data_IF_785082826413
#
_entry.id   IF_785082826413
#
_cell.length_a   1.000
_cell.length_b   1.000
_cell.length_c   1.000
_cell.angle_alpha   90.00
_cell.angle_beta   90.00
_cell.angle_gamma   90.00
#
_symmetry.space_group_name_H-M   'P 1'
#
loop_
_entity.id
_entity.type
_entity.pdbx_description
1 polymer ?
#
# COMPACT_ATOMS: atom_id res chain seq x y z
N UNK A 1 24.63 -57.87 -34.07
CA UNK A 1 25.09 -56.91 -33.10
C UNK A 1 25.33 -56.19 -33.12
N UNK A 2 26.30 -56.22 -34.12
CA UNK A 2 27.44 -54.26 -34.48
C UNK A 2 26.36 -53.32 -35.45
N UNK A 3 25.14 -53.88 -36.04
CA UNK A 3 24.21 -53.10 -36.82
C UNK A 3 23.24 -52.35 -35.69
N UNK A 4 22.62 -52.84 -34.63
CA UNK A 4 21.94 -52.12 -33.79
C UNK A 4 22.70 -51.17 -32.59
N UNK A 5 24.03 -51.53 -32.69
CA UNK A 5 24.94 -50.68 -31.71
C UNK A 5 24.77 -49.29 -32.48
N UNK A 6 25.18 -49.23 -33.98
CA UNK A 6 25.51 -48.43 -35.05
C UNK A 6 24.97 -47.04 -35.15
N UNK A 7 23.09 -47.89 -34.95
CA UNK A 7 22.19 -47.04 -35.35
C UNK A 7 22.19 -46.44 -33.69
N UNK A 8 22.30 -47.11 -32.86
CA UNK A 8 21.88 -46.13 -31.61
C UNK A 8 23.22 -45.04 -31.39
N UNK A 9 24.25 -45.05 -31.69
CA UNK A 9 25.17 -43.99 -31.38
C UNK A 9 25.10 -43.37 -32.36
N UNK A 10 24.40 -43.41 -33.52
CA UNK A 10 23.72 -42.67 -35.01
C UNK A 10 22.86 -41.28 -34.20
N UNK A 11 21.88 -42.19 -33.82
CA UNK A 11 20.69 -41.56 -32.61
C UNK A 11 20.95 -40.23 -31.89
N UNK A 12 22.00 -40.72 -31.52
CA UNK A 12 22.84 -40.43 -30.02
C UNK A 12 23.72 -39.11 -30.57
N UNK A 13 24.39 -39.10 -31.65
CA UNK A 13 25.12 -38.30 -32.27
C UNK A 13 24.21 -37.18 -32.85
N UNK A 14 23.01 -37.72 -33.46
CA UNK A 14 22.30 -36.27 -34.49
C UNK A 14 21.13 -36.08 -32.96
N UNK A 15 21.09 -36.56 -32.03
CA UNK A 15 20.58 -35.74 -30.90
C UNK A 15 21.10 -34.80 -30.50
N UNK A 16 22.59 -34.82 -30.12
CA UNK A 16 23.12 -34.23 -29.92
C UNK A 16 23.52 -32.70 -30.07
N UNK A 17 23.83 -33.53 -32.08
CA UNK A 17 23.89 -31.61 -33.20
C UNK A 17 22.68 -31.07 -32.30
N UNK A 18 21.68 -31.33 -32.69
CA UNK A 18 20.82 -30.79 -32.32
C UNK A 18 20.33 -29.90 -31.29
N UNK A 19 20.81 -30.45 -30.20
CA UNK A 19 20.65 -29.85 -28.26
C UNK A 19 21.87 -28.76 -29.06
N UNK A 20 23.20 -29.17 -29.58
CA UNK A 20 24.23 -28.16 -29.62
C UNK A 20 23.57 -26.76 -30.42
N UNK A 21 23.08 -27.56 -31.72
CA UNK A 21 22.66 -25.90 -32.33
C UNK A 21 21.26 -25.51 -31.58
N UNK A 22 20.57 -26.09 -30.57
CA UNK A 22 19.67 -25.49 -30.29
C UNK A 22 20.27 -24.25 -29.25
N UNK A 23 21.24 -24.78 -28.61
CA UNK A 23 21.61 -23.88 -27.09
C UNK A 23 22.83 -22.65 -27.79
N UNK A 24 23.14 -23.06 -29.20
CA UNK A 24 24.04 -22.01 -29.98
C UNK A 24 23.06 -20.41 -30.48
N UNK A 25 21.87 -21.31 -31.13
CA UNK A 25 20.86 -20.38 -31.58
C UNK A 25 20.40 -19.41 -30.16
N UNK A 26 20.30 -19.83 -29.01
CA UNK A 26 19.75 -19.47 -27.93
C UNK A 26 21.02 -18.23 -27.10
N UNK A 27 22.03 -19.11 -27.29
CA UNK A 27 23.15 -17.96 -26.98
C UNK A 27 23.40 -16.69 -28.00
N UNK A 28 23.12 -16.99 -29.24
CA UNK A 28 23.55 -15.67 -30.01
C UNK A 28 22.17 -14.91 -30.30
N UNK A 29 21.38 -15.46 -29.62
CA UNK A 29 19.88 -14.36 -29.15
C UNK A 29 18.93 -14.60 -30.66
N UNK A 30 19.28 -15.34 -31.67
CA UNK A 30 18.98 -15.43 -33.12
C UNK A 30 17.52 -16.28 -32.87
N UNK A 31 17.02 -16.70 -31.70
CA UNK A 31 15.87 -17.53 -31.39
C UNK A 31 14.99 -16.68 -30.30
N UNK A 32 13.70 -15.77 -30.53
CA UNK A 32 12.74 -15.11 -29.83
C UNK A 32 12.18 -15.91 -29.07
N UNK A 33 12.52 -16.77 -28.03
CA UNK A 33 11.46 -17.48 -27.36
C UNK A 33 10.39 -17.84 -26.68
N UNK A 34 9.41 -16.82 -27.17
CA UNK A 34 8.01 -16.26 -26.26
C UNK A 34 8.08 -16.81 -24.56
N UNK A 35 7.91 -18.08 -24.57
CA UNK A 35 8.09 -18.72 -23.65
C UNK A 35 8.97 -18.66 -22.15
N UNK A 36 9.89 -18.20 -22.70
CA UNK A 36 11.02 -17.96 -21.19
C UNK A 36 10.60 -16.50 -20.64
N UNK A 37 10.73 -15.53 -21.76
CA UNK A 37 10.11 -13.93 -21.24
C UNK A 37 8.85 -13.94 -20.00
N UNK A 38 7.81 -14.94 -20.52
CA UNK A 38 7.37 -15.12 -19.41
C UNK A 38 7.61 -15.54 -17.77
N UNK A 39 8.47 -16.59 -17.66
CA UNK A 39 9.04 -17.12 -16.56
C UNK A 39 9.74 -16.38 -15.77
N UNK A 40 10.87 -15.56 -16.33
CA UNK A 40 12.20 -15.06 -15.77
C UNK A 40 11.30 -13.68 -16.18
N UNK A 41 10.60 -12.74 -16.50
CA UNK A 41 10.10 -11.02 -15.89
C UNK A 41 9.91 -11.30 -14.42
N UNK A 42 10.66 -10.64 -13.80
CA UNK A 42 10.36 -9.99 -12.70
C UNK A 42 9.45 -9.00 -13.15
N UNK A 43 8.32 -9.09 -12.47
CA UNK A 43 7.24 -8.00 -12.79
C UNK A 43 8.20 -6.64 -12.45
N UNK A 44 7.79 -5.55 -12.66
CA UNK A 44 8.42 -4.30 -12.36
C UNK A 44 8.24 -4.27 -10.77
N UNK A 45 9.05 -4.48 -10.45
CA UNK A 45 8.84 -3.59 -8.75
C UNK A 45 8.68 -2.70 -8.90
N UNK A 46 7.38 -2.04 -8.50
CA UNK A 46 7.02 -0.57 -8.03
C UNK A 46 8.03 -0.15 -7.46
N UNK A 47 8.86 0.82 -8.45
CA UNK A 47 9.68 2.20 -7.67
C UNK A 47 8.86 2.86 -6.29
N UNK A 48 9.39 3.01 -5.57
CA UNK A 48 8.60 3.57 -4.71
C UNK A 48 8.86 5.11 -4.65
N UNK A 49 7.33 5.65 -4.98
CA UNK A 49 6.86 6.50 -4.98
C UNK A 49 6.50 6.63 -3.47
N UNK A 50 6.76 7.44 -3.10
CA UNK A 50 6.90 7.95 -1.81
C UNK A 50 5.62 8.71 -2.30
N UNK A 51 3.85 7.99 -1.74
CA UNK A 51 2.91 8.28 -1.68
C UNK A 51 3.03 9.60 -1.16
N UNK A 52 1.77 10.35 -2.06
CA UNK A 52 2.22 12.10 -1.46
C UNK A 52 1.48 12.36 -0.70
N UNK A 53 1.49 13.10 0.29
CA UNK A 53 1.17 13.30 1.96
C UNK A 53 0.04 13.95 1.80
N UNK A 54 -1.01 13.94 1.90
CA UNK A 54 -2.46 14.57 1.55
C UNK A 54 -2.30 15.95 2.25
N UNK A 55 -1.90 17.76 1.46
CA UNK A 55 -2.29 18.62 2.32
C UNK A 55 -3.79 18.63 2.86
N UNK A 56 -3.63 19.34 4.41
CA UNK A 56 -4.86 19.88 5.02
C UNK A 56 -5.14 21.09 3.75
N UNK A 57 -6.78 21.23 4.00
CA UNK A 57 -6.83 22.99 3.02
C UNK A 57 -6.57 23.64 3.94
N UNK A 58 -6.42 25.20 3.09
CA UNK A 58 -5.94 26.01 4.00
C UNK A 58 -6.38 26.70 4.89
N UNK A 59 -6.22 26.90 5.77
CA UNK A 59 -6.88 27.31 7.53
C UNK A 59 -8.14 26.05 7.81
N UNK A 60 -7.82 24.96 7.89
CA UNK A 60 -8.43 23.54 8.20
C UNK A 60 -7.47 23.61 9.89
N UNK A 61 -9.07 23.85 10.59
CA UNK A 61 -9.18 23.73 12.27
C UNK A 61 -9.38 22.29 12.50
N UNK A 62 -8.62 21.76 13.16
CA UNK A 62 -8.78 20.66 14.20
C UNK A 62 -10.42 20.33 14.48
N UNK A 63 -10.67 19.10 14.26
CA UNK A 63 -11.87 18.70 14.34
C UNK A 63 -11.89 18.19 15.53
N UNK A 64 -13.42 18.48 16.33
CA UNK A 64 -13.60 17.97 18.22
C UNK A 64 -13.23 16.54 18.07
N UNK A 65 -12.76 16.25 18.93
CA UNK A 65 -12.54 14.49 18.92
C UNK A 65 -13.92 13.88 18.97
N UNK A 66 -14.73 14.45 19.60
CA UNK A 66 -16.11 13.50 19.90
C UNK A 66 -16.57 13.57 18.47
N UNK A 67 -16.27 14.36 17.29
CA UNK A 67 -16.52 14.13 16.45
C UNK A 67 -16.00 13.39 14.93
N UNK A 68 -14.65 13.17 15.78
CA UNK A 68 -13.73 11.98 14.56
C UNK A 68 -13.80 11.02 15.23
N UNK A 69 -14.99 10.07 13.90
CA UNK A 69 -15.26 8.07 13.63
C UNK A 69 -13.75 7.42 13.67
N UNK A 70 -13.51 6.64 14.86
CA UNK A 70 -12.14 6.09 14.69
C UNK A 70 -12.47 4.65 14.32
N UNK A 71 -11.42 3.76 12.90
CA UNK A 71 -11.83 2.01 12.99
C UNK A 71 -10.53 1.89 13.44
N UNK A 72 -9.73 1.34 14.26
CA UNK A 72 -8.61 0.43 14.88
C UNK A 72 -8.27 -0.55 14.06
N UNK A 73 -6.95 -0.85 13.44
CA UNK A 73 -6.82 -1.91 13.18
C UNK A 73 -5.36 -2.82 13.53
N UNK A 74 -5.72 -3.75 14.04
CA UNK A 74 -4.14 -4.11 14.62
C UNK A 74 -3.54 -4.82 13.18
N UNK A 75 -2.28 -3.94 13.05
CA UNK A 75 -1.08 -4.50 11.83
C UNK A 75 -0.02 -5.19 12.20
N UNK A 76 -0.27 -5.43 13.74
CA UNK A 76 0.80 -6.60 14.27
C UNK A 76 0.43 -8.07 14.55
N UNK A 77 1.37 -8.77 15.06
CA UNK A 77 1.10 -10.26 15.76
C UNK A 77 0.40 -9.63 17.38
N UNK A 78 0.95 -8.29 18.02
CA UNK A 78 0.33 -8.65 19.21
C UNK A 78 -1.08 -8.42 19.52
N UNK A 79 -1.21 -9.62 20.08
CA UNK A 79 -2.54 -9.82 20.89
C UNK A 79 -3.32 -8.30 21.95
N UNK A 80 -4.34 -8.35 21.24
CA UNK A 80 -5.41 -6.86 21.80
C UNK A 80 -4.34 -5.43 21.82
N UNK A 81 -3.60 -5.22 20.79
CA UNK A 81 -3.31 -3.95 20.59
C UNK A 81 -4.29 -2.68 19.91
N UNK A 82 -4.95 -3.45 19.48
CA UNK A 82 -5.95 -2.59 18.60
C UNK A 82 -6.83 -1.80 20.20
N UNK A 83 -7.69 -2.96 20.81
CA UNK A 83 -8.23 -2.84 22.01
C UNK A 83 -7.67 -1.77 23.08
N UNK A 84 -6.30 -1.94 23.61
CA UNK A 84 -6.05 -0.91 24.23
C UNK A 84 -5.70 0.33 23.94
N UNK A 85 -5.43 0.09 22.84
CA UNK A 85 -5.48 1.82 21.73
C UNK A 85 -6.80 2.06 21.61
N UNK A 86 -7.78 1.49 21.70
CA UNK A 86 -9.32 2.21 21.55
C UNK A 86 -9.27 2.40 22.76
N UNK A 87 -9.27 2.17 24.03
CA UNK A 87 -9.58 2.18 25.16
C UNK A 87 -8.65 3.38 25.40
N UNK A 88 -7.57 4.13 24.83
CA UNK A 88 -6.50 5.34 24.89
C UNK A 88 -7.49 6.75 24.18
N UNK A 89 -7.56 6.04 23.07
CA UNK A 89 -8.41 6.97 21.88
C UNK A 89 -9.56 7.41 22.47
N UNK A 90 -10.72 6.46 23.17
CA UNK A 90 -11.83 7.07 23.69
C UNK A 90 -11.69 7.59 24.93
N UNK A 91 -10.49 7.48 25.64
CA UNK A 91 -10.17 8.77 26.96
C UNK A 91 -9.97 9.55 26.40
N UNK A 92 -9.81 9.74 25.41
CA UNK A 92 -9.00 11.53 24.79
C UNK A 92 -10.32 11.83 24.28
N UNK A 93 -11.57 11.25 24.29
CA UNK A 93 -12.53 11.83 23.72
C UNK A 93 -13.22 11.59 21.97
N UNK A 94 -12.47 11.06 21.45
CA UNK A 94 -12.27 10.56 20.04
C UNK A 94 -13.68 9.41 19.98
N UNK A 95 -14.43 8.86 19.19
CA UNK A 95 -15.63 7.74 18.86
C UNK A 95 -14.70 7.24 18.13
N UNK A 96 -14.45 5.83 19.09
CA UNK A 96 -14.21 4.30 18.02
C UNK A 96 -15.51 3.86 17.68
N UNK A 97 -15.67 3.07 16.64
CA UNK A 97 -16.63 2.70 15.62
C UNK A 97 -16.53 1.24 15.46
N UNK A 98 -14.89 0.73 15.61
CA UNK A 98 -14.94 -0.84 15.44
C UNK A 98 -13.28 -1.00 15.75
N UNK A 99 -13.22 -2.07 16.23
CA UNK A 99 -11.50 -2.73 16.89
C UNK A 99 -11.50 -3.97 16.07
N UNK A 100 -10.53 -4.42 15.22
CA UNK A 100 -10.30 -5.47 14.34
C UNK A 100 -8.89 -6.07 14.10
N UNK A 101 -8.73 -6.84 13.38
CA UNK A 101 -7.08 -7.32 12.61
C UNK A 101 -6.89 -6.56 11.57
N UNK A 102 -5.93 -6.01 11.12
CA UNK A 102 -5.49 -5.80 9.83
C UNK A 102 -5.61 -7.32 8.77
N UNK A 103 -5.86 -6.74 7.70
CA UNK A 103 -5.62 -8.20 6.88
C UNK A 103 -4.57 -7.82 6.48
N UNK A 104 -3.23 -7.12 6.47
CA UNK A 104 -2.06 -7.51 6.19
C UNK A 104 -1.17 -6.89 7.15
N UNK A 105 -0.20 -7.22 7.69
CA UNK A 105 0.91 -7.07 8.66
C UNK A 105 1.47 -5.49 8.12
N UNK A 106 1.71 -4.22 9.17
CA UNK A 106 1.85 -3.20 9.04
C UNK A 106 3.70 -3.05 9.76
N UNK A 107 4.47 -2.89 8.80
CA UNK A 107 6.17 -2.90 9.15
C UNK A 107 6.28 -1.56 9.62
N UNK A 108 5.73 -0.16 9.97
CA UNK A 108 5.74 1.73 10.22
C UNK A 108 5.22 1.72 11.55
N UNK A 109 5.20 2.60 11.91
CA UNK A 109 4.86 2.84 13.55
C UNK A 109 3.22 3.15 13.52
N UNK A 110 2.41 3.68 12.19
CA UNK A 110 1.03 3.55 12.06
C UNK A 110 0.78 3.90 10.64
N UNK A 111 -0.40 3.63 9.98
CA UNK A 111 -1.03 4.37 8.60
C UNK A 111 -2.65 4.64 9.31
N UNK A 112 -2.46 6.03 8.83
CA UNK A 112 -3.95 6.40 8.81
C UNK A 112 -4.57 6.16 7.40
N UNK A 113 -6.12 5.68 7.03
CA UNK A 113 -6.38 6.12 5.74
C UNK A 113 -7.80 6.66 6.11
N UNK A 114 -7.80 7.43 4.95
CA UNK A 114 -8.70 8.25 4.64
C UNK A 114 -9.66 8.86 3.69
N UNK A 115 -10.88 9.81 3.75
CA UNK A 115 -11.67 9.82 2.13
C UNK A 115 -11.26 11.01 2.24
N UNK A 116 -11.87 11.86 1.09
CA UNK A 116 -11.93 13.43 1.09
C UNK A 116 -12.57 14.07 1.87
N UNK A 117 -13.41 14.02 2.50
CA UNK A 117 -14.29 14.25 3.86
C UNK A 117 -13.65 13.95 5.09
N UNK A 118 -12.19 13.08 5.25
CA UNK A 118 -12.00 12.71 6.64
C UNK A 118 -10.12 13.74 6.52
N UNK A 119 -10.10 14.00 5.56
CA UNK A 119 -8.44 14.78 6.11
C UNK A 119 -8.77 15.75 7.12
N UNK A 120 -9.28 16.20 7.60
CA UNK A 120 -9.26 17.13 8.73
C UNK A 120 -9.20 16.34 10.13
N UNK A 121 -10.35 15.48 10.39
CA UNK A 121 -10.71 14.20 11.26
C UNK A 121 -8.62 13.55 11.32
N UNK A 122 -8.40 12.86 9.79
CA UNK A 122 -7.31 12.37 10.26
C UNK A 122 -5.78 13.32 10.73
N UNK A 123 -5.59 14.00 10.43
CA UNK A 123 -4.73 15.41 10.82
C UNK A 123 -5.12 15.45 12.13
N UNK A 124 -6.14 15.47 12.54
CA UNK A 124 -6.13 15.57 14.17
C UNK A 124 -5.83 14.41 14.98
N UNK A 125 -5.92 13.21 14.19
CA UNK A 125 -5.59 12.10 14.67
C UNK A 125 -4.22 11.71 14.99
N UNK A 126 -3.32 12.32 13.38
CA UNK A 126 -2.15 12.42 13.50
C UNK A 126 -0.88 12.86 14.18
N UNK A 127 -1.81 14.11 14.67
CA UNK A 127 -1.23 14.80 15.69
C UNK A 127 -0.85 13.80 16.94
N UNK A 128 -1.45 13.03 17.28
CA UNK A 128 -1.43 11.49 18.48
C UNK A 128 -0.76 10.90 18.51
N UNK A 129 -0.38 11.02 17.06
CA UNK A 129 0.36 9.57 16.47
C UNK A 129 1.43 10.08 15.80
N UNK A 130 3.33 10.36 16.58
CA UNK A 130 3.80 11.08 15.49
C UNK A 130 4.94 9.61 14.92
N UNK A 131 4.69 9.69 13.52
CA UNK A 131 5.74 9.04 12.24
C UNK A 131 4.24 8.06 11.89
N UNK A 132 2.86 8.71 11.69
CA UNK A 132 1.97 7.41 11.26
C UNK A 132 2.20 8.22 9.72
N UNK A 133 1.87 7.62 8.68
CA UNK A 133 1.70 7.93 7.41
C UNK A 133 -0.12 7.94 6.89
N UNK A 134 0.43 9.01 6.46
CA UNK A 134 -1.27 9.35 6.05
C UNK A 134 -1.28 9.09 4.68
N UNK A 135 -2.09 8.11 4.33
CA UNK A 135 -3.04 7.41 2.89
C UNK A 135 -4.20 7.81 2.79
N UNK A 136 -4.38 8.55 1.58
CA UNK A 136 -6.23 9.36 1.18
C UNK A 136 -6.14 7.99 0.14
N UNK A 137 -7.34 7.58 0.63
CA UNK A 137 -8.19 6.55 -0.11
C UNK A 137 -9.49 7.28 -1.04
N UNK A 138 -10.18 6.44 -1.91
CA UNK A 138 -11.08 6.96 -2.44
C UNK A 138 -12.46 6.90 -1.55
N UNK A 139 -12.65 6.52 -0.04
CA UNK A 139 -13.72 6.77 0.33
C UNK A 139 -14.66 8.17 0.43
N UNK A 140 -16.10 8.48 0.62
CA UNK A 140 -16.78 9.46 0.51
C UNK A 140 -16.93 9.68 1.85
N UNK A 141 -17.22 8.61 2.67
CA UNK A 141 -17.49 9.21 4.19
C UNK A 141 -16.16 9.95 4.81
N UNK A 142 -16.70 10.31 6.14
CA UNK A 142 -15.62 10.70 7.09
C UNK A 142 -15.09 10.23 8.04
N UNK A 143 -14.75 9.07 8.24
CA UNK A 143 -14.28 7.83 8.58
C UNK A 143 -13.09 7.62 8.45
N UNK A 144 -11.96 7.59 9.68
CA UNK A 144 -10.83 7.15 9.56
C UNK A 144 -10.34 6.16 10.17
N UNK A 145 -9.17 5.33 9.47
CA UNK A 145 -9.02 4.12 10.09
C UNK A 145 -7.70 4.20 10.30
N UNK A 146 -7.41 3.53 11.77
CA UNK A 146 -6.17 3.75 12.17
C UNK A 146 -5.35 2.17 12.05
N UNK A 147 -4.62 2.06 11.28
CA UNK A 147 -4.13 0.33 11.08
C UNK A 147 -2.78 0.99 12.03
N UNK A 148 -2.36 -0.05 12.66
CA UNK A 148 -1.20 -0.20 14.23
C UNK A 148 -0.43 -0.72 13.52
N UNK A 149 1.24 -0.46 13.41
CA UNK A 149 2.42 -1.64 12.23
C UNK A 149 3.17 -1.68 13.80
N UNK A 150 3.96 -2.50 13.62
CA UNK A 150 5.07 -3.69 14.32
C UNK A 150 5.71 -2.09 15.14
N UNK A 151 6.18 -1.40 14.92
CA UNK A 151 7.22 0.13 15.39
C UNK A 151 6.47 0.79 16.34
N UNK A 152 4.53 0.24 16.36
CA UNK A 152 3.98 1.14 17.37
C UNK A 152 4.23 0.68 18.68
N UNK A 153 4.31 1.90 19.73
CA UNK A 153 4.68 1.81 20.92
C UNK A 153 3.09 2.17 21.95
N UNK A 154 3.21 3.38 21.48
CA UNK A 154 1.89 4.32 22.50
C UNK A 154 1.58 5.56 21.74
N UNK A 155 0.39 5.74 22.29
CA UNK A 155 0.02 7.68 21.56
C UNK A 155 1.22 8.03 22.36
N UNK A 156 1.03 9.56 21.33
CA UNK A 156 2.10 10.90 22.30
C UNK A 156 1.14 10.97 23.39
N UNK A 157 1.66 11.67 24.66
CA UNK A 157 1.39 11.92 25.71
C UNK A 157 0.70 13.27 25.48
N UNK A 158 -0.57 13.58 25.89
CA UNK A 158 -1.91 14.05 25.70
C UNK A 158 -1.68 15.58 26.08
N UNK A 159 -0.31 15.79 26.85
CA UNK A 159 0.37 17.30 27.31
C UNK A 159 1.08 17.97 26.53
N UNK A 160 2.11 16.82 25.48
CA UNK A 160 2.52 16.90 24.26
C UNK A 160 1.81 16.90 22.95
N UNK A 161 0.65 16.84 23.07
CA UNK A 161 -0.24 17.01 21.89
C UNK A 161 -0.30 18.40 21.46
N UNK A 162 0.29 19.35 20.59
CA UNK A 162 0.42 20.98 20.41
C UNK A 162 -0.88 20.92 19.78
N UNK A 163 -1.90 20.34 19.91
CA UNK A 163 -3.33 20.93 18.60
C UNK A 163 -3.95 22.01 19.93
N UNK A 164 -3.97 22.86 19.13
CA UNK A 164 -4.75 24.04 19.23
C UNK A 164 -5.85 24.18 19.04
N UNK A 165 -7.17 24.01 19.09
CA UNK A 165 -8.28 23.88 17.97
C UNK A 165 -8.73 25.38 17.38
N UNK A 166 -7.95 26.58 17.99
CA UNK A 166 -8.23 27.86 17.03
C UNK A 166 -6.97 28.08 16.75
N UNK A 167 -6.09 27.12 16.06
CA UNK A 167 -4.88 27.29 15.11
C UNK A 167 -4.96 26.23 13.70
N UNK A 168 -4.61 26.77 12.81
CA UNK A 168 -4.82 25.86 11.98
C UNK A 168 -3.74 24.63 11.78
N UNK A 169 -4.41 23.64 11.17
CA UNK A 169 -3.29 22.60 11.15
C UNK A 169 -2.20 22.84 10.52
N UNK A 170 -0.87 22.40 10.98
CA UNK A 170 0.58 22.79 10.39
C UNK A 170 0.46 21.62 9.42
N UNK A 171 0.60 21.98 7.45
CA UNK A 171 0.96 21.31 6.33
C UNK A 171 2.39 21.16 6.29
N UNK A 172 2.65 19.91 6.69
CA UNK A 172 4.12 19.31 6.07
C UNK A 172 4.76 20.33 4.81
N UNK A 173 5.77 20.83 4.69
CA UNK A 173 6.51 21.30 3.71
C UNK A 173 6.44 20.50 2.20
N UNK A 174 5.81 19.36 1.77
CA UNK A 174 6.31 18.10 1.00
C UNK A 174 4.89 17.81 0.78
N UNK A 175 3.56 18.08 1.31
CA UNK A 175 2.26 17.90 1.03
C UNK A 175 1.42 18.11 -0.30
N UNK A 176 1.01 17.37 -0.94
CA UNK A 176 -0.08 17.36 -2.24
C UNK A 176 -1.57 17.72 -1.58
N UNK A 177 -1.66 18.97 -2.79
CA UNK A 177 -3.54 19.42 -2.81
C UNK A 177 -4.33 17.80 -2.53
N UNK A 178 -5.23 18.32 -1.55
CA UNK A 178 -5.95 17.23 -1.53
C UNK A 178 -7.14 16.68 -2.78
N UNK A 179 -6.99 18.29 -3.41
CA UNK A 179 -7.98 18.16 -5.48
C UNK A 179 -6.79 17.30 -6.24
N UNK A 180 -5.59 17.47 -6.38
CA UNK A 180 -4.70 16.81 -6.85
C UNK A 180 -4.77 15.61 -6.85
N UNK A 181 -4.73 15.19 -5.68
CA UNK A 181 -4.63 13.27 -5.33
C UNK A 181 -6.27 12.94 -5.87
N UNK A 182 -7.27 13.33 -5.41
CA UNK A 182 -8.75 13.10 -5.81
C UNK A 182 -8.54 12.94 -7.16
N UNK A 183 -7.87 13.95 -7.83
CA UNK A 183 -8.07 13.54 -9.55
C UNK A 183 -6.90 12.98 -10.25
N UNK A 184 -5.70 12.48 -9.28
CA UNK A 184 -5.06 11.45 -9.83
C UNK A 184 -5.64 9.88 -9.37
N UNK A 185 -6.40 10.33 -8.09
CA UNK A 185 -7.38 8.98 -7.97
C UNK A 185 -8.10 8.48 -8.85
N UNK A 186 -9.16 9.79 -9.68
CA UNK A 186 -10.24 9.47 -10.56
C UNK A 186 -9.41 8.74 -11.61
N UNK A 187 -7.85 9.44 -12.26
CA UNK A 187 -7.14 9.00 -13.26
C UNK A 187 -7.35 7.89 -12.78
N UNK A 188 -6.07 7.03 -11.89
CA UNK A 188 -5.65 5.89 -11.63
C UNK A 188 -7.20 4.83 -11.35
N UNK A 189 -8.52 5.06 -11.44
CA UNK A 189 -9.48 4.62 -11.44
C UNK A 189 -10.01 3.85 -13.01
N UNK A 190 -9.86 5.46 -13.92
CA UNK A 190 -10.54 5.10 -15.27
C UNK A 190 -9.46 4.23 -15.88
N UNK A 191 -7.82 3.99 -15.35
CA UNK A 191 -6.90 3.60 -16.08
C UNK A 191 -7.02 1.76 -15.57
N UNK A 192 -7.53 1.70 -14.33
CA UNK A 192 -8.07 0.20 -14.28
C UNK A 192 -8.86 -0.47 -14.41
N UNK A 193 -9.72 0.08 -15.15
CA UNK A 193 -10.60 -0.79 -15.97
C UNK A 193 -10.50 -1.51 -17.04
N UNK A 194 -10.20 -2.32 -17.46
CA UNK A 194 -10.50 -3.31 -18.38
C UNK A 194 -11.13 -3.51 -19.03
N UNK A 195 -11.12 -2.93 -20.23
CA UNK A 195 -11.88 -3.06 -21.92
C UNK A 195 -12.34 -4.32 -21.60
N UNK A 196 -13.54 -4.74 -21.21
CA UNK A 196 -14.09 -5.64 -21.31
C UNK A 196 -14.78 -5.69 -23.04
N UNK A 197 -13.67 -6.72 -23.79
CA UNK A 197 -13.44 -7.17 -25.33
C UNK A 197 -15.08 -8.17 -24.97
N UNK A 198 -16.07 -7.65 -25.80
CA UNK A 198 -17.23 -8.27 -26.48
C UNK A 198 -16.25 -8.67 -28.17
N UNK A 199 -16.48 -10.32 -27.78
CA UNK A 199 -16.36 -10.86 -28.99
C UNK A 199 -17.37 -11.34 -29.16
N UNK A 200 -18.10 -11.27 -30.02
CA UNK A 200 -19.37 -11.83 -30.83
C UNK A 200 -18.48 -13.60 -31.69
#
# INVERSE_FOLDING_TARGET
MQERQAVIFGILLAALAVIGLGAAAVYTNSIDLPFFKEQFAAAPTPTPTLDPVPCPPEGALPVKYSKVKVNIYNGTSTAGLAGRTADDVEGRGFKVAETTNAPVTYAGVARINFGTKGVAAAYTLAAHVPGAELQMDARKNATVDLTLGSDFTTLLELDKVTLDPEKPLVAPASCTPVEDLAKAQASAKASASPKATAKK
#
